data_IF_008840357569
#
_entry.id   IF_008840357569
#
_cell.length_a   1.000
_cell.length_b   1.000
_cell.length_c   1.000
_cell.angle_alpha   90.00
_cell.angle_beta   90.00
_cell.angle_gamma   90.00
#
_symmetry.space_group_name_H-M   'P 1'
#
loop_
_entity.id
_entity.type
_entity.pdbx_description
1 polymer ?
#
# COMPACT_ATOMS: atom_id res chain seq x y z
N UNK A 1 19.57 -15.04 8.83
CA UNK A 1 19.71 -15.88 9.96
C UNK A 1 18.90 -17.68 10.02
N UNK A 2 19.27 -18.61 10.39
CA UNK A 2 18.77 -19.92 9.92
C UNK A 2 17.89 -19.85 11.34
N UNK A 3 16.02 -19.99 10.85
CA UNK A 3 15.38 -20.01 12.33
C UNK A 3 14.78 -21.31 12.88
N UNK A 4 15.78 -21.68 13.59
CA UNK A 4 15.29 -23.26 14.45
C UNK A 4 14.38 -23.27 15.14
N UNK A 5 13.28 -24.27 14.20
CA UNK A 5 12.00 -24.34 14.98
C UNK A 5 12.11 -24.92 16.35
N UNK A 6 12.55 -25.88 16.87
CA UNK A 6 13.06 -26.23 17.95
C UNK A 6 13.22 -25.00 19.34
N UNK A 7 13.55 -23.89 19.01
CA UNK A 7 13.57 -22.70 19.85
C UNK A 7 12.95 -21.80 20.20
N UNK A 8 11.52 -22.03 19.37
CA UNK A 8 10.66 -21.43 19.48
C UNK A 8 9.32 -21.78 20.88
N UNK A 9 9.38 -20.25 21.68
CA UNK A 9 8.35 -20.47 22.68
C UNK A 9 6.70 -20.62 22.24
N UNK A 10 6.20 -21.75 21.74
CA UNK A 10 5.30 -21.06 21.20
C UNK A 10 3.79 -20.07 22.06
N UNK A 11 3.97 -19.92 23.12
CA UNK A 11 2.97 -19.58 24.35
C UNK A 11 3.35 -17.63 24.20
N UNK A 12 4.56 -17.41 23.66
CA UNK A 12 4.71 -16.16 23.42
C UNK A 12 4.74 -15.19 22.03
N UNK A 13 4.72 -16.23 20.96
CA UNK A 13 4.41 -15.94 19.44
C UNK A 13 3.23 -15.14 19.94
N UNK A 14 2.85 -13.71 19.39
CA UNK A 14 2.04 -12.66 18.72
C UNK A 14 2.32 -12.67 17.71
N UNK A 15 1.32 -12.17 16.91
CA UNK A 15 1.74 -12.05 15.32
C UNK A 15 2.82 -10.57 14.93
N UNK A 16 2.89 -9.90 15.89
CA UNK A 16 3.94 -8.60 15.69
C UNK A 16 5.55 -9.68 16.30
N UNK A 17 5.51 -10.44 16.20
CA UNK A 17 6.80 -11.25 16.88
C UNK A 17 7.63 -11.23 15.76
N UNK A 18 9.10 -10.64 15.31
CA UNK A 18 9.80 -11.17 14.47
C UNK A 18 10.11 -12.33 13.59
N UNK A 19 9.92 -13.72 14.50
CA UNK A 19 10.41 -14.89 13.89
C UNK A 19 8.95 -15.24 13.04
N UNK A 20 7.12 -14.69 13.66
CA UNK A 20 6.30 -14.70 12.83
C UNK A 20 6.06 -14.06 11.75
N UNK A 21 6.66 -12.59 11.69
CA UNK A 21 6.59 -11.32 10.56
C UNK A 21 7.94 -11.35 9.81
N UNK A 22 8.77 -12.57 9.83
CA UNK A 22 9.85 -12.77 8.54
C UNK A 22 9.26 -14.19 8.02
N UNK A 23 8.24 -14.34 8.30
CA UNK A 23 7.68 -16.10 7.41
C UNK A 23 6.36 -15.53 6.56
N UNK A 24 5.37 -14.69 7.72
CA UNK A 24 3.82 -14.97 6.85
C UNK A 24 3.62 -13.25 7.24
N UNK A 25 2.83 -12.82 6.09
CA UNK A 25 2.01 -11.49 5.83
C UNK A 25 1.18 -11.57 6.79
N UNK A 26 0.98 -10.58 7.83
CA UNK A 26 0.12 -10.04 9.23
C UNK A 26 -1.19 -9.09 8.72
N UNK A 27 -1.19 -8.74 7.61
CA UNK A 27 -2.17 -7.87 7.99
C UNK A 27 -2.23 -7.49 5.77
N UNK A 28 -3.96 -7.49 5.90
CA UNK A 28 -4.00 -7.72 4.46
C UNK A 28 -4.49 -6.08 3.83
N UNK A 29 -3.86 -5.33 2.84
CA UNK A 29 -3.99 -3.90 2.19
C UNK A 29 -4.40 -4.08 1.25
N UNK A 30 -5.98 -3.93 0.73
CA UNK A 30 -6.25 -3.28 -0.27
C UNK A 30 -6.16 -2.39 -1.03
N UNK A 31 -6.06 -2.18 -2.17
CA UNK A 31 -5.69 -1.24 -3.39
C UNK A 31 -7.21 -1.20 -4.30
N UNK A 32 -7.70 0.33 -4.08
CA UNK A 32 -9.30 0.61 -4.55
C UNK A 32 -8.92 1.66 -5.06
N UNK A 33 -9.59 1.88 -6.31
CA UNK A 33 -10.02 3.69 -7.09
C UNK A 33 -10.19 3.04 -8.55
N UNK A 34 -10.35 4.38 -9.66
CA UNK A 34 -10.50 3.93 -10.71
C UNK A 34 -9.78 3.34 -11.44
N UNK A 35 -10.66 2.82 -12.76
CA UNK A 35 -9.54 2.27 -14.00
C UNK A 35 -8.30 2.91 -14.35
N UNK A 36 -7.19 2.11 -14.75
CA UNK A 36 -5.82 3.03 -14.87
C UNK A 36 -5.42 4.03 -13.77
N UNK A 37 -5.70 4.11 -12.77
CA UNK A 37 -5.31 4.74 -11.55
C UNK A 37 -3.98 4.55 -11.13
N UNK A 38 -3.83 3.15 -11.78
CA UNK A 38 -1.94 2.93 -11.48
C UNK A 38 -2.31 2.28 -10.18
N UNK A 39 -3.28 1.33 -9.48
CA UNK A 39 -3.45 0.64 -8.54
C UNK A 39 -2.12 -0.75 -8.29
N UNK A 40 -2.01 -1.66 -9.81
CA UNK A 40 -1.21 -2.77 -9.70
C UNK A 40 0.51 -1.71 -9.75
N UNK A 41 0.37 -0.77 -10.02
CA UNK A 41 1.85 -0.44 -10.80
C UNK A 41 1.99 -0.07 -9.05
N UNK A 42 1.46 0.44 -8.39
CA UNK A 42 1.46 1.36 -7.10
C UNK A 42 1.75 -0.07 -5.79
N UNK A 43 1.19 -1.61 -5.89
CA UNK A 43 1.47 -2.42 -5.40
C UNK A 43 3.22 -3.02 -5.69
N UNK A 44 3.41 -2.98 -7.38
CA UNK A 44 4.67 -3.65 -7.60
C UNK A 44 5.87 -2.41 -6.96
N UNK A 45 5.20 -1.60 -6.61
CA UNK A 45 5.93 -0.49 -6.38
C UNK A 45 7.04 -0.49 -4.95
N UNK A 46 6.01 -1.20 -4.44
CA UNK A 46 6.25 -1.58 -2.80
C UNK A 46 6.72 -2.72 -2.71
N UNK A 47 6.35 -4.06 -3.37
CA UNK A 47 6.36 -4.84 -3.21
C UNK A 47 7.25 -5.55 -4.33
N UNK A 48 8.14 -5.29 -4.89
CA UNK A 48 8.21 -5.56 -6.16
C UNK A 48 7.98 -6.84 -7.04
N UNK A 49 6.46 -6.95 -6.82
CA UNK A 49 5.88 -8.32 -7.21
C UNK A 49 5.22 -7.56 -8.24
N UNK A 50 4.89 -8.34 -9.75
CA UNK A 50 3.71 -8.06 -10.29
C UNK A 50 2.43 -8.81 -10.08
N UNK A 51 1.64 -8.26 -9.82
CA UNK A 51 0.05 -9.07 -9.38
C UNK A 51 -0.83 -9.32 -10.47
N UNK A 52 -0.63 -9.17 -12.07
CA UNK A 52 -0.93 -8.91 -12.81
C UNK A 52 -0.06 -10.31 -13.84
N UNK A 53 -0.78 -11.72 -13.58
CA UNK A 53 -0.78 -12.65 -13.54
C UNK A 53 -1.31 -13.71 -15.33
N UNK A 54 -2.38 -13.04 -15.74
CA UNK A 54 -2.91 -13.37 -16.80
C UNK A 54 -2.69 -13.06 -18.01
N UNK A 55 -2.05 -13.54 -19.12
CA UNK A 55 -2.08 -13.16 -20.71
C UNK A 55 -3.49 -12.20 -21.05
N UNK A 56 -4.67 -12.57 -20.89
CA UNK A 56 -5.60 -11.43 -20.98
C UNK A 56 -5.55 -10.58 -20.74
N UNK A 57 -5.13 -10.57 -18.96
CA UNK A 57 -5.01 -9.27 -18.48
C UNK A 57 -4.07 -8.00 -18.91
N UNK A 58 -2.92 -8.72 -19.37
CA UNK A 58 -1.79 -8.20 -20.07
C UNK A 58 -2.13 -7.65 -21.06
N UNK A 59 -2.84 -8.17 -22.27
CA UNK A 59 -3.57 -7.64 -23.34
C UNK A 59 -4.36 -6.67 -22.85
N UNK A 60 -5.31 -7.08 -22.17
CA UNK A 60 -6.76 -5.71 -22.17
C UNK A 60 -6.05 -4.69 -21.37
N UNK A 61 -5.21 -4.58 -20.37
CA UNK A 61 -4.48 -4.03 -19.54
C UNK A 61 -5.49 -3.23 -18.35
N UNK A 62 -5.99 -4.61 -17.82
CA UNK A 62 -6.87 -4.64 -16.64
C UNK A 62 -6.96 -5.89 -16.00
N UNK A 63 -7.13 -5.44 -14.79
CA UNK A 63 -7.27 -6.69 -13.49
C UNK A 63 -8.56 -6.94 -13.14
N UNK A 64 -8.07 -8.41 -13.75
CA UNK A 64 -9.90 -9.40 -13.97
C UNK A 64 -10.12 -9.83 -12.09
N UNK A 65 -9.00 -10.63 -11.77
CA UNK A 65 -8.87 -11.37 -10.72
C UNK A 65 -8.22 -10.87 -9.58
N UNK A 66 -8.58 -11.02 -8.65
CA UNK A 66 -7.67 -10.11 -7.35
C UNK A 66 -6.04 -10.70 -7.25
N UNK A 67 -5.83 -9.52 -7.48
CA UNK A 67 -3.83 -9.85 -7.34
C UNK A 67 -3.56 -9.54 -6.08
N UNK A 68 -2.38 -10.67 -5.73
CA UNK A 68 -1.40 -10.78 -4.26
C UNK A 68 -0.32 -10.47 -4.43
N UNK A 69 0.04 -9.49 -3.38
CA UNK A 69 1.50 -9.66 -3.60
C UNK A 69 2.21 -9.15 -2.47
N UNK A 70 3.33 -9.91 -1.27
CA UNK A 70 3.89 -9.70 -0.19
C UNK A 70 5.01 -8.80 -0.09
N UNK A 71 5.03 -7.82 0.90
CA UNK A 71 6.02 -6.77 1.14
C UNK A 71 6.45 -6.77 2.77
N UNK A 72 8.17 -7.00 2.56
CA UNK A 72 8.24 -6.76 3.79
C UNK A 72 8.87 -4.85 4.13
N UNK A 73 8.36 -4.47 5.49
CA UNK A 73 8.37 -3.00 5.52
C UNK A 73 9.70 -2.92 6.58
N UNK A 74 10.68 -2.19 5.90
CA UNK A 74 11.50 -2.04 6.89
C UNK A 74 11.98 -0.81 7.86
N UNK A 75 12.54 -0.40 9.35
CA UNK A 75 12.67 0.32 9.71
C UNK A 75 13.96 0.42 9.97
N UNK A 76 14.90 1.68 9.65
CA UNK A 76 15.88 1.53 9.81
C UNK A 76 16.31 2.41 11.94
N UNK A 77 17.65 1.91 12.58
CA UNK A 77 17.34 1.89 13.70
C UNK A 77 17.89 3.14 14.18
N UNK A 78 18.71 4.11 12.97
CA UNK A 78 19.82 5.07 13.64
C UNK A 78 19.10 6.77 13.47
N UNK A 79 18.88 7.38 14.67
CA UNK A 79 18.16 8.72 14.95
C UNK A 79 18.69 9.71 13.50
N UNK A 80 19.73 9.29 13.04
CA UNK A 80 20.47 10.20 11.60
C UNK A 80 19.39 10.00 10.88
N UNK A 81 18.74 9.18 10.73
CA UNK A 81 17.68 8.94 9.53
C UNK A 81 16.52 9.83 9.34
N UNK A 82 16.26 10.59 9.19
CA UNK A 82 14.79 11.76 8.66
C UNK A 82 13.98 10.61 8.25
N UNK A 83 12.53 10.76 9.37
CA UNK A 83 11.28 10.79 8.71
C UNK A 83 11.32 11.51 6.83
N UNK A 84 10.58 10.36 5.78
CA UNK A 84 10.01 9.56 5.70
C UNK A 84 11.20 8.40 5.54
N UNK A 85 11.96 9.01 5.03
CA UNK A 85 13.77 8.16 4.64
C UNK A 85 13.94 7.06 5.50
N UNK A 86 13.81 6.77 6.31
CA UNK A 86 14.14 5.67 7.56
C UNK A 86 13.23 4.65 7.43
N UNK A 87 11.87 4.71 6.61
CA UNK A 87 11.49 3.42 6.11
C UNK A 87 11.43 3.24 4.51
N UNK A 88 11.69 1.79 4.74
CA UNK A 88 11.79 1.22 3.11
C UNK A 88 11.00 0.03 2.86
N UNK A 89 10.65 -0.48 1.89
CA UNK A 89 9.43 -1.67 1.44
C UNK A 89 11.16 -2.47 0.39
N UNK A 90 10.95 -3.84 0.64
CA UNK A 90 10.87 -4.81 -0.28
C UNK A 90 10.74 -5.77 -0.80
N UNK A 91 10.55 -6.91 -1.30
CA UNK A 91 10.07 -8.21 -1.77
C UNK A 91 10.13 -9.40 -0.80
N UNK A 92 9.40 -10.07 -0.57
CA UNK A 92 9.22 -10.93 0.27
C UNK A 92 11.02 -11.73 0.72
N UNK A 93 11.35 -11.92 -0.90
CA UNK A 93 12.75 -12.78 -0.91
C UNK A 93 14.26 -12.22 0.23
N UNK A 94 13.82 -11.18 0.26
CA UNK A 94 15.11 -10.11 0.85
C UNK A 94 15.34 -10.59 2.52
N UNK A 95 16.59 -10.38 2.87
CA UNK A 95 16.72 -10.42 4.19
C UNK A 95 16.10 -9.94 5.55
N UNK A 96 15.93 -10.42 6.62
CA UNK A 96 15.15 -9.39 7.41
C UNK A 96 16.45 -8.26 7.95
N UNK A 97 17.48 -8.39 8.24
CA UNK A 97 18.07 -7.25 8.71
C UNK A 97 19.01 -6.79 7.60
N UNK A 98 19.53 -5.79 7.10
CA UNK A 98 20.59 -5.19 6.19
C UNK A 98 21.02 -4.04 6.35
N UNK A 99 22.22 -3.24 5.78
CA UNK A 99 22.56 -2.42 6.26
C UNK A 99 21.77 -1.36 5.41
N UNK A 100 22.13 0.31 5.81
CA UNK A 100 21.28 1.25 5.31
C UNK A 100 22.57 1.94 4.08
N UNK A 101 21.62 1.87 2.69
CA UNK A 101 22.60 2.35 1.77
C UNK A 101 22.42 3.57 1.80
N UNK A 102 22.51 4.68 2.56
CA UNK A 102 21.88 6.17 2.91
C UNK A 102 23.77 6.63 3.56
N UNK A 103 24.05 6.98 2.30
CA UNK A 103 25.27 8.33 2.77
C UNK A 103 25.10 8.91 4.37
N UNK A 104 26.43 8.10 4.89
CA UNK A 104 26.09 9.15 6.72
C UNK A 104 25.18 8.19 7.52
N UNK A 105 24.68 7.17 7.15
CA UNK A 105 24.13 6.28 7.97
C UNK A 105 24.69 5.14 8.44
N UNK A 106 24.80 4.96 9.57
CA UNK A 106 25.75 3.45 9.83
C UNK A 106 24.85 2.60 10.75
N UNK A 107 23.70 2.72 10.63
CA UNK A 107 22.33 2.04 10.86
C UNK A 107 22.02 0.73 10.14
N UNK A 108 21.17 0.11 10.95
CA UNK A 108 20.57 -1.21 9.74
C UNK A 108 19.00 -0.94 9.54
N UNK A 109 18.99 -1.82 8.90
CA UNK A 109 17.60 -2.01 8.47
C UNK A 109 16.61 -3.04 9.28
N UNK A 110 16.04 -2.75 9.78
CA UNK A 110 15.30 -4.20 10.42
C UNK A 110 13.82 -4.49 10.79
N UNK A 111 13.18 -5.33 9.96
CA UNK A 111 12.24 -5.96 9.53
C UNK A 111 11.51 -5.43 10.76
N UNK A 112 10.35 -4.67 10.21
CA UNK A 112 8.83 -4.28 11.34
C UNK A 112 7.90 -5.18 11.15
N UNK A 113 7.30 -4.88 9.89
CA UNK A 113 6.07 -5.46 9.33
C UNK A 113 6.12 -5.97 8.25
N UNK A 114 5.74 -7.20 7.83
CA UNK A 114 5.02 -7.99 7.05
C UNK A 114 3.40 -8.09 6.58
N UNK A 115 3.41 -7.45 5.17
CA UNK A 115 2.23 -6.88 4.81
C UNK A 115 1.76 -7.36 3.71
N UNK A 116 0.58 -8.18 3.12
CA UNK A 116 0.04 -8.55 2.03
C UNK A 116 -0.94 -7.50 1.14
N UNK A 117 -0.77 -7.23 0.06
CA UNK A 117 -1.46 -6.03 -0.81
C UNK A 117 -2.50 -7.31 -1.89
N UNK A 118 -3.59 -6.64 -1.64
CA UNK A 118 -4.90 -6.99 -2.59
C UNK A 118 -5.27 -6.33 -3.10
N UNK A 119 -4.51 -6.58 -4.68
CA UNK A 119 -5.12 -5.70 -5.52
C UNK A 119 -6.37 -5.56 -6.42
N UNK A 120 -7.08 -5.11 -6.38
CA UNK A 120 -8.69 -5.16 -6.56
C UNK A 120 -8.83 -4.60 -8.00
N UNK A 121 -9.64 -4.98 -9.15
CA UNK A 121 -10.30 -4.26 -10.30
C UNK A 121 -10.72 -3.09 -9.90
N UNK A 122 -10.60 -2.14 -10.76
CA UNK A 122 -11.76 -0.97 -10.23
C UNK A 122 -12.19 -0.67 -11.74
N UNK A 123 -12.98 -1.85 -12.38
CA UNK A 123 -13.94 -1.69 -13.19
C UNK A 123 -15.13 -2.08 -13.11
N UNK A 124 -15.83 -0.90 -13.53
CA UNK A 124 -17.55 -1.37 -12.48
C UNK A 124 -18.16 -2.79 -13.38
N UNK A 125 -17.83 -3.57 -14.28
CA UNK A 125 -18.24 -4.78 -14.51
C UNK A 125 -17.67 -5.72 -13.22
N UNK A 126 -16.62 -5.50 -12.96
CA UNK A 126 -16.10 -6.04 -12.04
C UNK A 126 -15.69 -5.84 -10.27
N UNK A 127 -17.27 -5.06 -10.37
CA UNK A 127 -17.46 -4.42 -8.56
C UNK A 127 -17.93 -5.38 -7.53
N UNK A 128 -18.08 -6.51 -8.20
CA UNK A 128 -18.70 -8.43 -7.46
C UNK A 128 -17.15 -9.05 -6.91
N UNK A 129 -16.30 -8.34 -7.77
CA UNK A 129 -14.96 -9.60 -7.71
C UNK A 129 -14.14 -7.88 -6.16
N UNK A 130 -14.61 -6.80 -6.54
CA UNK A 130 -13.76 -5.85 -5.49
C UNK A 130 -14.34 -6.09 -4.16
N UNK A 131 -15.73 -6.24 -4.36
CA UNK A 131 -16.76 -6.56 -2.94
C UNK A 131 -16.24 -7.99 -2.60
N UNK A 132 -15.98 -8.92 -2.80
CA UNK A 132 -15.42 -10.34 -2.48
C UNK A 132 -14.02 -9.94 -1.38
N UNK A 133 -13.22 -9.03 -2.52
CA UNK A 133 -11.82 -8.68 -2.04
C UNK A 133 -11.72 -7.77 -0.77
N UNK A 134 -12.66 -6.83 -0.96
CA UNK A 134 -12.68 -5.84 0.36
C UNK A 134 -12.85 -6.69 1.62
N UNK A 135 -13.90 -7.54 2.02
CA UNK A 135 -14.05 -8.53 2.75
C UNK A 135 -13.23 -9.60 3.97
N UNK A 136 -11.59 -9.21 2.72
CA UNK A 136 -10.63 -10.00 3.03
C UNK A 136 -9.55 -8.94 3.82
N UNK A 137 -9.76 -8.09 3.49
CA UNK A 137 -9.10 -6.57 3.94
C UNK A 137 -9.04 -5.99 5.25
N UNK A 138 -7.92 -5.60 5.87
CA UNK A 138 -7.61 -4.83 7.02
C UNK A 138 -7.71 -3.56 6.98
N UNK A 139 -7.39 -2.51 5.70
CA UNK A 139 -6.62 -1.74 5.57
C UNK A 139 -6.90 -1.23 3.64
N UNK A 140 -7.57 -0.04 3.66
CA UNK A 140 -7.39 0.22 1.71
C UNK A 140 -6.86 1.76 1.39
N UNK A 141 -6.04 1.06 0.89
CA UNK A 141 -5.04 2.56 -0.57
C UNK A 141 -6.62 2.92 -1.38
N UNK A 142 -7.40 4.23 -1.18
CA UNK A 142 -7.62 4.95 -2.69
C UNK A 142 -6.52 5.73 -2.93
N UNK A 143 -6.66 4.84 -4.17
CA UNK A 143 -5.63 6.13 -5.27
C UNK A 143 -6.70 6.35 -6.35
N UNK A 144 -6.28 7.62 -6.50
CA UNK A 144 -6.73 9.10 -7.26
C UNK A 144 -5.17 9.30 -8.52
N UNK A 145 -5.94 9.07 -9.61
CA UNK A 145 -4.79 9.87 -10.74
C UNK A 145 -4.62 11.32 -10.73
N UNK A 146 -3.63 11.90 -10.61
CA UNK A 146 -3.30 13.06 -10.34
C UNK A 146 -3.84 14.38 -11.54
N UNK A 147 -3.89 13.25 -12.83
CA UNK A 147 -4.26 13.37 -13.72
C UNK A 147 -5.54 13.85 -14.41
N UNK A 148 -6.57 13.26 -13.54
CA UNK A 148 -8.03 13.10 -13.56
C UNK A 148 -8.74 13.99 -12.64
N UNK A 149 -10.02 14.58 -13.25
CA UNK A 149 -10.76 15.30 -12.47
C UNK A 149 -11.36 14.46 -11.06
N UNK A 150 -11.35 15.02 -9.94
CA UNK A 150 -11.81 14.37 -9.03
C UNK A 150 -13.42 15.31 -8.43
N UNK A 151 -14.60 14.38 -8.43
CA UNK A 151 -14.71 12.87 -8.01
C UNK A 151 -15.46 12.29 -9.31
N UNK A 152 -14.69 10.96 -9.06
CA UNK A 152 -14.47 9.90 -10.52
C UNK A 152 -16.10 8.69 -9.98
N UNK A 153 -17.23 8.54 -10.85
CA UNK A 153 -18.33 7.76 -10.49
C UNK A 153 -17.66 6.90 -9.36
N UNK A 154 -16.52 5.40 -10.10
CA UNK A 154 -16.17 4.46 -9.44
C UNK A 154 -15.40 4.72 -8.02
N UNK A 155 -15.08 6.08 -7.86
CA UNK A 155 -14.04 6.44 -6.47
C UNK A 155 -15.31 6.31 -5.51
N UNK A 156 -16.28 7.30 -6.11
CA UNK A 156 -17.75 7.01 -4.91
C UNK A 156 -18.41 5.58 -4.77
N UNK A 157 -17.91 5.05 -5.54
CA UNK A 157 -19.02 3.80 -5.53
C UNK A 157 -18.09 2.56 -4.80
N UNK A 158 -16.70 2.61 -4.94
CA UNK A 158 -15.39 2.11 -3.84
C UNK A 158 -15.57 2.67 -2.31
N UNK A 159 -15.56 4.07 -2.36
CA UNK A 159 -15.75 4.27 -0.61
C UNK A 159 -17.11 4.17 -0.18
N UNK A 160 -18.09 4.14 -0.99
CA UNK A 160 -19.38 3.52 -0.15
C UNK A 160 -19.08 2.11 0.02
N UNK A 161 -18.83 1.15 -0.85
CA UNK A 161 -18.66 -0.32 -0.77
C UNK A 161 -17.64 -0.40 0.87
N UNK A 162 -16.62 0.50 1.03
CA UNK A 162 -15.52 0.38 2.13
C UNK A 162 -16.18 0.62 3.18
N UNK A 163 -17.00 1.63 3.42
CA UNK A 163 -17.41 2.41 4.44
C UNK A 163 -19.06 1.02 4.87
N UNK A 164 -19.74 0.98 3.72
CA UNK A 164 -20.76 -0.40 4.55
C UNK A 164 -19.80 -2.13 5.03
N UNK A 165 -18.57 -1.37 4.37
CA UNK A 165 -17.62 -2.89 4.93
C UNK A 165 -17.55 -2.93 6.42
N UNK A 166 -16.79 -1.76 6.94
CA UNK A 166 -16.88 -0.82 8.36
C UNK A 166 -15.22 -0.62 8.32
N UNK A 167 -14.18 -0.62 7.17
CA UNK A 167 -13.34 -0.20 6.89
C UNK A 167 -12.84 0.90 7.14
N UNK A 168 -11.70 0.90 8.64
CA UNK A 168 -11.70 1.78 9.22
C UNK A 168 -10.33 2.65 8.78
N UNK A 169 -9.33 1.80 8.38
CA UNK A 169 -8.43 2.35 8.33
C UNK A 169 -7.82 2.90 6.91
N UNK A 170 -8.29 3.66 6.31
CA UNK A 170 -8.25 4.19 4.58
C UNK A 170 -6.92 5.54 4.47
N UNK A 171 -5.78 5.03 3.65
CA UNK A 171 -5.43 6.13 3.19
C UNK A 171 -5.33 6.44 1.65
N UNK A 172 -5.23 7.63 1.68
CA UNK A 172 -5.57 8.58 -0.16
C UNK A 172 -4.74 8.63 -0.41
N UNK A 173 -4.36 8.13 -1.74
CA UNK A 173 -2.88 8.32 -2.46
C UNK A 173 -3.31 8.62 -3.85
N UNK A 174 -2.64 10.01 -3.87
CA UNK A 174 -2.96 11.23 -5.10
C UNK A 174 -1.38 10.59 -6.24
N UNK A 175 -2.25 9.66 -7.20
CA UNK A 175 -0.91 9.04 -7.99
C UNK A 175 -0.50 9.57 -9.50
N UNK A 176 0.08 9.52 -10.08
CA UNK A 176 0.74 10.03 -11.25
C UNK A 176 1.08 11.60 -11.28
N UNK A 177 1.78 12.12 -10.24
CA UNK A 177 2.50 13.50 -9.37
C UNK A 177 3.21 13.98 -10.84
N UNK A 178 3.85 12.64 -11.18
CA UNK A 178 5.05 13.51 -12.23
C UNK A 178 4.51 13.73 -13.74
N UNK A 179 3.30 13.89 -13.73
CA UNK A 179 2.30 14.10 -15.04
C UNK A 179 1.44 15.27 -14.74
N UNK A 180 1.63 15.81 -13.53
CA UNK A 180 1.40 17.33 -13.47
C UNK A 180 2.02 18.21 -12.63
N UNK A 181 1.26 19.53 -12.89
CA UNK A 181 1.99 20.51 -12.23
C UNK A 181 1.45 20.96 -10.46
N UNK A 182 2.22 21.61 -9.78
CA UNK A 182 2.01 21.57 -8.60
C UNK A 182 0.60 22.13 -8.25
N UNK A 183 0.55 22.92 -9.04
CA UNK A 183 -0.85 23.84 -8.99
C UNK A 183 -2.13 22.96 -9.08
N UNK A 184 -2.14 22.41 -10.01
CA UNK A 184 -3.29 21.41 -10.26
C UNK A 184 -3.23 20.29 -9.66
N UNK A 185 -1.87 19.53 -9.13
CA UNK A 185 -1.81 18.50 -7.84
C UNK A 185 -2.72 19.32 -6.54
N UNK A 186 -2.42 20.43 -6.14
CA UNK A 186 -3.08 21.40 -4.93
C UNK A 186 -4.17 21.72 -4.95
N UNK A 187 -4.65 21.65 -6.52
CA UNK A 187 -6.24 21.94 -6.27
C UNK A 187 -7.28 20.63 -6.22
N UNK A 188 -6.41 19.30 -7.02
CA UNK A 188 -7.26 18.14 -6.70
C UNK A 188 -7.05 17.95 -5.51
N UNK A 189 -6.07 18.28 -4.44
CA UNK A 189 -5.65 17.84 -3.18
C UNK A 189 -7.07 18.43 -2.62
N UNK A 190 -7.24 19.86 -2.66
CA UNK A 190 -8.33 20.63 -2.44
C UNK A 190 -9.51 19.72 -2.52
N UNK A 191 -10.04 19.13 -3.90
CA UNK A 191 -11.32 18.87 -4.20
C UNK A 191 -11.29 17.43 -3.37
N UNK A 192 -9.64 16.13 -3.59
CA UNK A 192 -10.39 14.94 -3.16
C UNK A 192 -10.59 15.64 -1.28
N UNK A 193 -10.15 16.28 -0.72
CA UNK A 193 -10.36 16.84 0.75
C UNK A 193 -12.00 17.36 0.73
N UNK A 194 -12.66 18.30 0.18
CA UNK A 194 -13.99 18.37 0.01
C UNK A 194 -14.79 17.33 0.11
N UNK A 195 -14.19 16.41 -0.97
CA UNK A 195 -15.25 14.89 -1.26
C UNK A 195 -15.55 13.84 0.09
N UNK A 196 -14.21 13.52 0.62
CA UNK A 196 -13.81 13.21 1.94
C UNK A 196 -14.75 14.03 2.97
N UNK A 197 -14.78 14.74 3.23
CA UNK A 197 -15.48 15.48 4.15
C UNK A 197 -16.60 14.80 4.74
N UNK A 198 -17.24 14.26 6.21
CA UNK A 198 -18.01 13.88 6.39
C UNK A 198 -18.24 11.90 6.07
N UNK A 199 -17.41 11.64 5.59
CA UNK A 199 -17.09 9.96 5.36
C UNK A 199 -16.04 9.08 6.25
N UNK A 200 -15.58 8.12 6.34
CA UNK A 200 -14.92 7.36 6.92
C UNK A 200 -13.22 7.51 6.72
N UNK A 201 -13.45 8.23 5.83
CA UNK A 201 -11.46 8.28 4.72
C UNK A 201 -11.44 9.71 5.24
N UNK A 202 -11.69 10.51 5.84
CA UNK A 202 -11.04 11.24 6.89
C UNK A 202 -9.47 11.12 7.49
N UNK A 203 -9.17 11.01 6.74
CA UNK A 203 -7.26 10.34 6.52
C UNK A 203 -6.13 11.56 5.70
N UNK A 204 -4.94 10.54 6.21
CA UNK A 204 -3.70 11.46 5.45
C UNK A 204 -4.05 11.43 4.32
N UNK A 205 -3.71 12.52 3.14
CA UNK A 205 -3.34 12.22 1.41
C UNK A 205 -2.21 11.88 1.43
N UNK A 206 -1.53 11.06 0.74
CA UNK A 206 -0.09 11.10 0.42
C UNK A 206 0.06 11.46 -1.28
N UNK A 207 1.25 12.53 -1.52
CA UNK A 207 1.27 12.47 -3.01
C UNK A 207 2.27 11.26 -3.92
N UNK A 208 2.01 10.84 -4.63
CA UNK A 208 3.51 9.47 -4.56
C UNK A 208 3.24 9.48 -6.52
N UNK A 209 4.56 9.29 -6.87
CA UNK A 209 4.39 9.00 -8.22
C UNK A 209 5.50 6.74 -8.30
N UNK A 210 4.27 6.22 -8.29
CA UNK A 210 4.57 4.65 -8.71
C UNK A 210 5.64 4.38 -9.45
N UNK A 211 5.41 4.70 -10.87
CA UNK A 211 6.32 5.29 -11.99
C UNK A 211 7.97 4.88 -11.40
N UNK A 212 8.22 6.26 -10.72
CA UNK A 212 9.22 6.70 -10.92
C UNK A 212 9.29 6.44 -9.19
N UNK A 213 8.79 5.43 -8.81
CA UNK A 213 9.01 4.72 -7.04
C UNK A 213 9.32 6.43 -6.02
N UNK A 214 8.94 7.65 -6.21
CA UNK A 214 8.68 8.64 -5.30
C UNK A 214 8.03 8.54 -4.17
N UNK A 215 8.18 9.21 -3.06
CA UNK A 215 7.47 9.15 -2.13
C UNK A 215 6.65 7.42 -1.40
N UNK A 216 7.35 6.33 -1.69
CA UNK A 216 6.69 5.34 -1.33
C UNK A 216 7.00 5.07 0.55
N UNK A 217 8.27 5.89 0.77
CA UNK A 217 8.16 5.52 1.88
C UNK A 217 7.41 6.20 3.02
N UNK A 218 6.60 6.98 3.21
CA UNK A 218 5.62 7.98 3.38
C UNK A 218 4.32 7.00 3.24
N UNK A 219 4.08 5.84 2.26
CA UNK A 219 3.19 5.18 2.80
C UNK A 219 3.38 3.72 3.89
N UNK A 220 4.83 3.49 4.07
CA UNK A 220 5.43 2.69 4.67
C UNK A 220 5.41 3.02 6.29
N UNK A 221 6.02 4.12 6.15
CA UNK A 221 5.32 5.16 7.09
C UNK A 221 3.93 4.66 8.40
N UNK A 222 3.07 5.33 7.16
CA UNK A 222 1.55 5.34 7.72
C UNK A 222 1.42 4.06 7.87
N UNK A 223 1.40 2.74 7.09
CA UNK A 223 1.47 1.55 7.37
C UNK A 223 1.44 0.93 8.86
N UNK A 224 2.86 1.20 9.46
CA UNK A 224 3.29 1.28 10.37
C UNK A 224 3.10 1.87 11.46
N UNK A 225 2.35 3.01 11.42
CA UNK A 225 2.06 3.48 12.32
C UNK A 225 0.55 3.58 12.74
N UNK A 226 -0.71 3.42 11.46
CA UNK A 226 -1.91 3.61 11.68
C UNK A 226 -2.64 2.69 11.63
N UNK A 227 -2.01 1.61 10.63
CA UNK A 227 -2.04 0.20 10.96
C UNK A 227 -2.06 -0.39 11.95
N UNK A 228 -3.01 -0.81 13.07
CA UNK A 228 -2.36 -1.91 14.23
C UNK A 228 -1.91 -3.23 13.62
#
# INVERSE_FOLDING_TARGET
MKQDLDKLDINKLTPFTPEVISRQATINIGTIGHVAHGKSTVVKAISGVQTVRFKNELERNITIKLGYANAKIYKCDDEKCIRPACYRSAGSSKEDDFPCDRLGCNGRFRLLRHVSFVDCPGHDILMATMLNGAAVMDAALLLIAGNESCPQPQTSEHLAAIEIMKLKHILILQNKIDLVKESQAKEQYQQILKFVQGTVAEGPCGAISAQLKYNIEVICEYICQKIP
#
